data_IF_864654391222
#
_entry.id   IF_864654391222
#
_cell.length_a   1.000
_cell.length_b   1.000
_cell.length_c   1.000
_cell.angle_alpha   90.00
_cell.angle_beta   90.00
_cell.angle_gamma   90.00
#
_symmetry.space_group_name_H-M   'P 1'
#
loop_
_entity.id
_entity.type
_entity.pdbx_description
1 polymer ?
#
# COMPACT_ATOMS: atom_id res chain seq x y z
N UNK A 1 9.00 -6.09 4.40
CA UNK A 1 8.49 -6.69 6.12
C UNK A 1 8.25 -7.66 5.78
N UNK A 2 8.37 -8.74 6.54
CA UNK A 2 7.01 -10.17 6.60
C UNK A 2 7.19 -10.61 8.16
N UNK A 3 5.66 -11.11 8.63
CA UNK A 3 6.43 -11.93 9.85
C UNK A 3 5.01 -13.46 9.52
N UNK A 4 4.63 -14.21 10.11
CA UNK A 4 4.66 -15.38 9.67
C UNK A 4 3.02 -15.56 8.94
N UNK A 5 2.65 -14.46 8.85
CA UNK A 5 1.26 -14.14 8.34
C UNK A 5 1.17 -13.71 6.50
N UNK A 6 1.68 -12.39 6.60
CA UNK A 6 1.88 -11.98 5.83
C UNK A 6 3.42 -11.32 5.22
N UNK A 7 3.41 -10.29 3.97
CA UNK A 7 4.83 -9.88 3.92
C UNK A 7 3.89 -8.63 2.96
N UNK A 8 5.29 -7.49 3.04
CA UNK A 8 5.13 -6.06 2.51
C UNK A 8 5.88 -6.03 1.48
N UNK A 9 5.83 -5.57 0.26
CA UNK A 9 6.74 -5.01 -0.64
C UNK A 9 6.19 -4.11 -1.18
N UNK A 10 7.88 -2.96 -1.72
CA UNK A 10 7.04 -1.83 -2.22
C UNK A 10 6.72 -1.97 -3.96
N UNK A 11 5.85 -0.92 -4.40
CA UNK A 11 5.96 -0.57 -5.66
C UNK A 11 6.66 0.27 -6.58
N UNK A 12 7.14 0.31 -7.52
CA UNK A 12 8.33 1.16 -8.18
C UNK A 12 6.46 2.24 -9.05
N UNK A 13 7.00 3.59 -8.17
CA UNK A 13 5.93 4.08 -8.97
C UNK A 13 6.47 5.71 -8.58
N UNK A 14 5.34 6.76 -9.36
CA UNK A 14 5.56 8.15 -9.05
C UNK A 14 5.03 8.32 -7.39
N UNK A 15 4.45 8.07 -6.90
CA UNK A 15 3.56 8.44 -5.99
C UNK A 15 4.35 6.78 -4.94
N UNK A 16 4.61 6.97 -3.41
CA UNK A 16 4.71 6.17 -2.72
C UNK A 16 3.16 4.68 -1.95
N UNK A 17 3.84 3.49 -2.74
CA UNK A 17 3.11 2.69 -3.08
C UNK A 17 3.96 1.52 -2.67
N UNK A 18 2.69 0.37 -1.20
CA UNK A 18 3.40 -0.71 -1.18
C UNK A 18 2.09 -1.43 -1.48
N UNK A 19 2.32 -2.86 -1.39
CA UNK A 19 1.33 -3.92 -1.56
C UNK A 19 1.74 -5.03 -0.09
N UNK A 20 0.81 -4.87 0.07
CA UNK A 20 0.66 -6.32 1.50
C UNK A 20 -0.23 -7.64 0.99
N UNK A 21 0.97 -8.71 1.09
CA UNK A 21 0.97 -10.21 0.27
C UNK A 21 0.14 -11.31 1.85
N UNK A 22 -0.13 -12.02 1.56
CA UNK A 22 -0.93 -13.46 2.62
C UNK A 22 0.61 -14.24 2.10
N UNK A 23 1.04 -14.91 3.18
CA UNK A 23 2.18 -15.77 2.37
C UNK A 23 1.98 -16.93 1.59
N UNK A 24 0.61 -17.59 2.50
CA UNK A 24 0.03 -18.19 1.72
C UNK A 24 -1.67 -18.04 1.08
N UNK A 25 -1.27 -18.93 -0.63
CA UNK A 25 -2.68 -18.35 -1.57
C UNK A 25 -3.80 -18.80 -1.02
N UNK A 26 -4.50 -17.64 -1.28
CA UNK A 26 -5.72 -17.46 -1.13
C UNK A 26 -6.54 -16.71 -2.49
N UNK A 27 -7.21 -17.29 -3.16
CA UNK A 27 -8.24 -16.35 -4.25
C UNK A 27 -8.80 -15.14 -3.90
N UNK A 28 -9.92 -15.40 -2.94
CA UNK A 28 -10.89 -15.18 -2.09
C UNK A 28 -10.45 -14.23 -0.89
N UNK A 29 -10.66 -13.23 -0.44
CA UNK A 29 -10.72 -12.58 0.82
C UNK A 29 -11.06 -13.50 2.06
N UNK A 30 -12.32 -13.78 1.59
CA UNK A 30 -13.41 -14.54 2.78
C UNK A 30 -12.73 -15.97 2.86
N UNK A 31 -12.10 -16.67 1.69
CA UNK A 31 -11.26 -17.58 1.80
C UNK A 31 -9.85 -17.76 3.11
N UNK A 32 -9.62 -16.59 3.20
CA UNK A 32 -8.40 -16.50 4.77
C UNK A 32 -9.38 -16.47 6.01
N UNK A 33 -8.49 -17.46 6.66
CA UNK A 33 -8.54 -18.07 8.12
C UNK A 33 -9.05 -16.38 8.76
N UNK A 34 -9.60 -16.44 9.97
CA UNK A 34 -9.95 -15.48 10.78
C UNK A 34 -8.96 -14.73 11.37
N UNK A 35 -8.01 -15.34 11.72
CA UNK A 35 -6.83 -14.48 12.15
C UNK A 35 -5.94 -13.71 11.08
N UNK A 36 -5.72 -14.54 9.79
CA UNK A 36 -5.24 -13.28 8.71
C UNK A 36 -6.17 -12.88 8.48
N UNK A 37 -7.70 -12.72 8.20
CA UNK A 37 -7.77 -11.70 7.79
C UNK A 37 -8.19 -10.30 8.54
N UNK A 38 -7.69 -10.74 10.01
CA UNK A 38 -7.61 -9.84 11.05
C UNK A 38 -6.32 -9.08 11.00
N UNK A 39 -5.40 -9.87 10.80
CA UNK A 39 -3.57 -9.30 10.63
C UNK A 39 -3.99 -8.29 9.09
N UNK A 40 -4.58 -8.73 8.07
CA UNK A 40 -4.16 -7.93 6.91
C UNK A 40 -5.20 -6.65 7.17
N UNK A 41 -6.30 -6.49 7.95
CA UNK A 41 -6.75 -5.22 8.24
C UNK A 41 -6.23 -4.67 9.25
N UNK A 42 -5.58 -4.72 10.57
CA UNK A 42 -4.56 -4.26 11.16
C UNK A 42 -3.52 -3.78 10.28
N UNK A 43 -2.96 -4.16 9.68
CA UNK A 43 -1.90 -4.30 8.79
C UNK A 43 -1.96 -2.83 7.55
N UNK A 44 -3.33 -2.70 7.21
CA UNK A 44 -3.72 -1.78 6.57
C UNK A 44 -4.11 -0.64 7.01
N UNK A 45 -4.50 -0.70 8.29
CA UNK A 45 -5.15 0.42 8.96
C UNK A 45 -3.90 1.06 9.60
N UNK A 46 -2.64 0.61 10.09
CA UNK A 46 -1.21 1.02 10.66
C UNK A 46 -0.40 1.73 9.23
N UNK A 47 -0.31 0.92 8.15
CA UNK A 47 0.26 1.64 7.19
C UNK A 47 -0.52 3.07 6.62
N UNK A 48 -1.75 2.94 6.62
CA UNK A 48 -2.67 4.06 5.88
C UNK A 48 -1.91 5.24 6.92
N UNK A 49 -2.07 4.68 8.49
CA UNK A 49 -1.92 5.92 9.73
C UNK A 49 -0.06 6.42 9.24
N UNK A 50 0.46 5.33 8.76
CA UNK A 50 2.07 5.65 8.71
C UNK A 50 2.01 6.64 7.91
N UNK A 51 1.61 6.30 6.38
CA UNK A 51 1.73 6.87 5.12
C UNK A 51 1.20 8.68 5.51
N UNK A 52 -0.10 8.81 6.01
CA UNK A 52 -0.69 10.22 6.41
C UNK A 52 0.35 11.14 7.56
N UNK A 53 0.78 9.76 8.06
CA UNK A 53 1.50 10.73 9.43
C UNK A 53 3.21 11.34 8.42
N UNK A 54 3.39 10.45 8.03
CA UNK A 54 4.91 10.63 7.33
C UNK A 54 4.91 11.34 5.80
N UNK A 55 3.91 11.18 4.92
CA UNK A 55 3.97 12.00 4.02
C UNK A 55 3.08 13.32 3.91
N UNK A 56 2.20 13.38 4.75
CA UNK A 56 0.78 14.20 5.12
C UNK A 56 0.12 14.19 3.10
N UNK A 57 -0.30 12.89 2.25
CA UNK A 57 -0.29 13.24 1.21
C UNK A 57 -2.06 13.88 1.50
N UNK A 58 -2.63 13.98 0.33
CA UNK A 58 -3.83 14.72 -0.54
C UNK A 58 -4.72 13.53 0.08
N UNK A 59 -4.67 12.15 -0.32
CA UNK A 59 -5.57 10.93 0.06
C UNK A 59 -4.86 9.90 0.37
N UNK A 60 -5.45 8.91 1.19
CA UNK A 60 -4.57 7.62 0.77
C UNK A 60 -5.59 6.51 -0.29
N UNK A 61 -5.16 5.95 -1.02
CA UNK A 61 -6.20 5.09 -1.47
C UNK A 61 -5.72 3.47 -1.63
N UNK A 62 -6.82 2.48 -0.82
CA UNK A 62 -6.36 0.86 -0.65
C UNK A 62 -7.02 0.40 -1.98
N UNK A 63 -7.01 -0.80 -2.19
CA UNK A 63 -7.34 -1.35 -3.83
C UNK A 63 -6.77 -2.70 -3.52
N UNK A 64 -7.42 -3.78 -4.03
CA UNK A 64 -7.63 -4.84 -4.23
C UNK A 64 -8.10 -5.85 -5.69
N UNK A 65 -7.59 -6.13 -5.95
CA UNK A 65 -8.11 -6.56 -7.30
C UNK A 65 -7.79 -8.11 -7.50
N UNK A 66 -6.40 -8.53 -7.80
CA UNK A 66 -5.95 -9.66 -8.18
C UNK A 66 -6.61 -10.40 -9.37
N UNK A 67 -6.93 -9.85 -10.40
CA UNK A 67 -7.85 -10.07 -11.65
C UNK A 67 -6.52 -11.18 -12.37
N UNK A 68 -5.46 -10.46 -12.87
CA UNK A 68 -3.88 -11.36 -13.37
C UNK A 68 -4.01 -12.81 -12.52
N UNK A 69 -2.99 -12.21 -11.37
CA UNK A 69 -3.03 -13.50 -10.16
C UNK A 69 -3.40 -13.37 -9.35
N UNK A 70 -4.90 -14.21 -9.09
CA UNK A 70 -5.76 -14.79 -8.65
C UNK A 70 -5.39 -14.65 -6.96
N UNK A 71 -4.68 -14.00 -6.19
CA UNK A 71 -3.87 -13.99 -5.12
C UNK A 71 -4.36 -12.81 -4.12
N UNK A 72 -4.62 -13.17 -2.82
CA UNK A 72 -5.27 -12.08 -1.79
C UNK A 72 -4.21 -10.99 -1.83
N UNK A 73 -4.01 -9.77 -2.20
CA UNK A 73 -2.80 -9.10 -1.85
C UNK A 73 -4.09 -7.14 -2.07
N UNK A 74 -3.29 -6.28 -1.12
CA UNK A 74 -3.99 -5.09 -1.22
C UNK A 74 -2.67 -3.83 -1.32
N UNK A 75 -3.42 -2.78 -2.10
CA UNK A 75 -2.38 -1.61 -2.56
C UNK A 75 -2.61 -0.34 -1.62
N UNK A 76 -1.68 -0.04 -0.92
CA UNK A 76 -1.80 0.99 -0.35
C UNK A 76 -0.74 2.38 -0.88
N UNK A 77 -1.63 3.16 -1.32
CA UNK A 77 -0.68 4.24 -2.49
C UNK A 77 -1.02 5.65 -1.72
N UNK A 78 0.14 6.60 -1.52
CA UNK A 78 -0.27 7.83 -0.97
C UNK A 78 -0.47 8.87 -2.07
N UNK A 79 -1.69 9.80 -2.18
CA UNK A 79 -1.88 10.33 -3.40
C UNK A 79 -1.69 11.98 -3.01
N UNK A 80 -1.39 12.95 -3.91
CA UNK A 80 -0.88 14.00 -4.34
C UNK A 80 -1.46 14.89 -5.65
N UNK A 81 -1.76 15.80 -4.89
CA UNK A 81 -2.64 17.19 -6.14
C UNK A 81 -1.70 16.82 -7.47
N UNK A 82 -0.87 16.80 -7.46
CA UNK A 82 0.18 16.90 -8.45
C UNK A 82 1.07 16.11 -8.90
N UNK A 83 0.40 14.59 -8.55
CA UNK A 83 1.15 13.16 -9.27
C UNK A 83 -0.01 13.08 -10.07
N UNK A 84 0.78 12.36 -11.56
CA UNK A 84 0.26 12.51 -12.81
C UNK A 84 -1.00 11.60 -13.02
N UNK A 85 -1.70 11.17 -11.92
CA UNK A 85 -3.20 10.39 -12.61
C UNK A 85 -4.21 11.49 -11.40
N UNK A 86 -3.87 11.88 -10.36
CA UNK A 86 -4.99 12.53 -9.49
C UNK A 86 -6.04 13.52 -10.30
N UNK A 87 -7.27 13.47 -9.59
CA UNK A 87 -7.90 12.81 -8.94
C UNK A 87 -7.99 11.47 -9.16
N UNK A 88 -7.62 10.78 -10.72
CA UNK A 88 -8.30 9.52 -11.18
C UNK A 88 -7.37 8.78 -9.99
N UNK A 89 -7.95 7.11 -9.94
CA UNK A 89 -6.78 6.29 -9.67
C UNK A 89 -5.24 6.04 -10.14
N UNK A 90 -4.34 5.22 -9.58
CA UNK A 90 -3.29 4.94 -10.17
C UNK A 90 -3.66 4.42 -11.24
N UNK A 91 -4.69 3.35 -11.53
CA UNK A 91 -4.97 2.38 -12.67
C UNK A 91 -5.52 3.19 -13.95
N UNK A 92 -6.17 4.86 -13.50
CA UNK A 92 -7.13 5.24 -14.33
C UNK A 92 -6.22 6.17 -15.41
N UNK A 93 -6.75 6.95 -16.03
CA UNK A 93 -6.13 8.12 -17.20
C UNK A 93 -5.38 9.04 -16.63
N UNK A 94 -4.05 9.29 -17.44
CA UNK A 94 -2.98 9.97 -16.82
C UNK A 94 -3.97 11.57 -16.96
N UNK A 95 -3.47 12.64 -15.94
CA UNK A 95 -4.20 13.79 -15.87
C UNK A 95 -3.27 15.10 -16.22
N UNK A 96 -1.95 14.70 -16.42
CA UNK A 96 -1.00 15.43 -16.15
C UNK A 96 0.76 14.72 -16.52
N UNK A 97 1.22 15.74 -16.90
CA UNK A 97 3.02 14.96 -16.94
C UNK A 97 3.86 14.48 -15.62
N UNK A 98 4.63 13.25 -15.82
CA UNK A 98 4.93 12.88 -14.60
C UNK A 98 6.23 13.78 -14.49
N UNK A 99 6.30 13.94 -13.03
CA UNK A 99 7.45 14.62 -12.54
C UNK A 99 7.29 14.10 -11.20
N UNK A 100 8.87 14.03 -10.89
CA UNK A 100 9.07 13.83 -9.35
C UNK A 100 8.60 14.73 -8.23
N UNK A 101 7.69 13.60 -7.41
CA UNK A 101 7.39 14.59 -6.26
C UNK A 101 8.73 15.14 -5.25
N UNK A 102 8.70 15.82 -4.76
CA UNK A 102 9.39 16.61 -3.70
C UNK A 102 8.73 15.94 -2.26
N UNK A 103 9.47 14.20 -2.00
CA UNK A 103 9.04 13.98 -1.06
C UNK A 103 10.48 13.13 -0.28
N UNK A 104 10.08 13.06 1.24
CA UNK A 104 11.05 11.98 1.82
C UNK A 104 11.36 10.98 0.99
N UNK A 105 12.49 10.19 1.46
CA UNK A 105 12.78 9.24 0.56
C UNK A 105 11.70 7.66 0.87
N UNK A 106 11.72 6.54 0.16
CA UNK A 106 11.36 5.57 0.73
C UNK A 106 11.96 4.83 1.62
N UNK A 107 13.36 5.15 1.61
CA UNK A 107 13.96 4.19 2.47
C UNK A 107 13.65 4.72 4.15
N UNK A 108 13.98 6.25 4.16
CA UNK A 108 13.39 6.70 5.51
C UNK A 108 11.81 6.74 6.09
N UNK A 109 10.95 6.41 5.16
CA UNK A 109 9.75 5.79 5.23
C UNK A 109 9.54 4.49 5.68
N UNK A 110 10.59 3.37 5.35
CA UNK A 110 10.57 2.33 5.54
C UNK A 110 10.84 1.64 6.93
N UNK A 111 12.13 2.84 7.17
CA UNK A 111 12.04 2.68 8.97
C UNK A 111 11.19 3.06 9.58
N UNK A 112 10.31 4.12 9.37
CA UNK A 112 9.30 4.97 10.19
C UNK A 112 8.66 3.50 10.15
N UNK A 113 7.98 2.96 9.15
CA UNK A 113 6.86 2.09 8.92
C UNK A 113 7.23 0.63 10.02
N UNK A 114 8.67 0.09 9.87
CA UNK A 114 9.33 -1.11 10.55
C UNK A 114 9.13 -0.75 12.04
N UNK A 115 9.19 0.76 12.74
CA UNK A 115 9.08 0.80 14.05
C UNK A 115 7.90 0.51 14.59
N UNK A 116 7.09 1.08 13.72
CA UNK A 116 5.10 0.49 14.05
C UNK A 116 5.05 -0.94 13.91
N UNK A 117 5.64 -1.33 13.15
CA UNK A 117 4.79 -3.04 12.49
C UNK A 117 5.33 -3.76 13.77
N UNK A 118 5.99 -3.42 14.59
CA UNK A 118 6.44 -4.18 15.54
C UNK A 118 6.72 -4.37 16.73
N UNK A 119 5.23 -3.00 17.09
CA UNK A 119 4.55 -2.92 18.46
C UNK A 119 3.26 -4.08 18.63
#
# INVERSE_FOLDING_TARGET
YENALIYIEKEESQVPWIKIFTKENYKELSYCPTPLQKELFDTILLCEKAMLEFYKPEKINIASFANYVPRVHFHIMARFKEDAFFPECMWGKQQREFRELDLPSFEEFEEFLRARLKN
#
